data_IF_848275415175
#
_entry.id   IF_848275415175
#
_cell.length_a   1.000
_cell.length_b   1.000
_cell.length_c   1.000
_cell.angle_alpha   90.00
_cell.angle_beta   90.00
_cell.angle_gamma   90.00
#
_symmetry.space_group_name_H-M   'P 1'
#
loop_
_entity.id
_entity.type
_entity.pdbx_description
1 polymer ?
#
# COMPACT_ATOMS: atom_id res chain seq x y z
N UNK A 1 -23.76 -53.51 1.73
CA UNK A 1 -23.78 -51.96 2.30
C UNK A 1 -23.63 -51.38 0.99
N UNK A 2 -24.44 -49.95 0.36
CA UNK A 2 -24.48 -48.76 0.43
C UNK A 2 -23.21 -48.35 -0.80
N UNK A 3 -23.94 -47.57 -1.66
CA UNK A 3 -24.93 -46.87 -2.74
C UNK A 3 -24.96 -47.04 -3.83
N UNK A 4 -25.77 -47.69 -4.82
CA UNK A 4 -26.32 -46.71 -5.34
C UNK A 4 -26.00 -45.34 -5.84
N UNK A 5 -26.32 -44.91 -6.96
CA UNK A 5 -26.56 -45.46 -8.29
C UNK A 5 -26.55 -43.97 -9.32
N UNK A 6 -25.92 -44.63 -10.68
CA UNK A 6 -26.42 -44.15 -11.82
C UNK A 6 -27.18 -43.28 -12.15
N UNK A 7 -27.59 -42.07 -13.17
CA UNK A 7 -26.87 -42.42 -14.46
C UNK A 7 -27.73 -41.22 -15.33
N UNK A 8 -27.03 -40.84 -16.28
CA UNK A 8 -27.83 -40.00 -17.58
C UNK A 8 -27.96 -38.99 -17.71
N UNK A 9 -28.01 -38.70 -18.77
CA UNK A 9 -28.04 -37.35 -19.87
C UNK A 9 -27.51 -36.23 -19.57
N UNK A 10 -26.36 -36.12 -20.83
CA UNK A 10 -26.88 -35.74 -22.17
C UNK A 10 -27.67 -34.56 -22.59
N UNK A 11 -27.79 -33.65 -23.02
CA UNK A 11 -28.19 -32.93 -24.45
C UNK A 11 -29.37 -31.96 -23.39
N UNK A 12 -30.01 -31.39 -24.10
CA UNK A 12 -29.78 -30.49 -25.57
C UNK A 12 -30.71 -29.19 -25.32
N UNK A 13 -30.34 -28.25 -26.44
CA UNK A 13 -30.84 -27.35 -27.04
C UNK A 13 -30.80 -25.75 -26.15
N UNK A 14 -30.80 -24.38 -26.68
CA UNK A 14 -30.79 -23.92 -27.89
C UNK A 14 -30.32 -22.61 -27.41
N UNK A 15 -29.29 -21.66 -28.32
CA UNK A 15 -29.29 -21.29 -29.70
C UNK A 15 -29.97 -20.01 -28.96
N UNK A 16 -28.74 -18.52 -29.52
CA UNK A 16 -29.32 -17.59 -29.73
C UNK A 16 -29.65 -16.36 -28.94
N UNK A 17 -28.78 -15.81 -28.08
CA UNK A 17 -28.60 -14.24 -28.61
C UNK A 17 -27.50 -13.58 -28.31
N UNK A 18 -26.95 -13.48 -29.54
CA UNK A 18 -25.96 -12.43 -30.09
C UNK A 18 -27.05 -11.11 -29.88
N UNK A 19 -26.06 -10.16 -29.22
CA UNK A 19 -25.75 -8.71 -29.22
C UNK A 19 -26.49 -8.58 -27.28
N UNK A 20 -25.70 -7.33 -27.11
CA UNK A 20 -25.49 -6.53 -25.95
C UNK A 20 -25.10 -7.18 -24.65
N UNK A 21 -23.85 -6.80 -24.13
CA UNK A 21 -23.21 -5.74 -24.33
C UNK A 21 -21.80 -5.44 -24.94
N UNK A 22 -21.02 -4.74 -25.48
CA UNK A 22 -19.93 -4.09 -24.99
C UNK A 22 -19.37 -4.52 -23.66
N UNK A 23 -18.23 -4.97 -23.79
CA UNK A 23 -17.11 -4.64 -22.45
C UNK A 23 -16.89 -3.30 -23.05
N UNK A 24 -17.60 -2.72 -22.16
CA UNK A 24 -17.13 -0.73 -22.22
C UNK A 24 -16.01 -1.54 -21.35
N UNK A 25 -14.62 -1.26 -21.39
CA UNK A 25 -13.54 -0.72 -20.76
C UNK A 25 -14.72 0.66 -20.13
N UNK A 26 -15.41 0.54 -19.60
CA UNK A 26 -15.81 1.91 -18.31
C UNK A 26 -14.29 1.85 -18.45
N UNK A 27 -13.69 3.17 -18.62
CA UNK A 27 -12.27 3.68 -18.40
C UNK A 27 -12.53 4.11 -16.89
N UNK A 28 -12.59 3.62 -16.29
CA UNK A 28 -12.11 3.42 -14.66
C UNK A 28 -11.21 2.51 -14.68
N UNK A 29 -10.11 2.28 -14.96
CA UNK A 29 -8.97 2.17 -14.42
C UNK A 29 -8.89 3.71 -13.80
N UNK A 30 -8.81 3.37 -12.39
CA UNK A 30 -8.90 3.91 -11.12
C UNK A 30 -7.37 5.01 -11.08
N UNK A 31 -7.67 6.41 -11.66
CA UNK A 31 -6.54 7.18 -11.93
C UNK A 31 -5.97 7.58 -11.00
N UNK A 32 -5.96 7.21 -9.72
CA UNK A 32 -5.21 7.26 -8.40
C UNK A 32 -4.01 5.93 -8.21
N UNK A 33 -2.73 6.01 -8.16
CA UNK A 33 -1.65 5.45 -7.72
C UNK A 33 -2.07 3.62 -6.55
N UNK A 34 -2.22 2.58 -6.82
CA UNK A 34 -2.08 1.49 -6.09
C UNK A 34 -1.25 2.07 -4.61
N UNK A 35 -1.95 2.11 -3.58
CA UNK A 35 -1.40 2.44 -1.99
C UNK A 35 -0.40 1.02 -2.02
N UNK A 36 -0.53 -0.05 -2.17
CA UNK A 36 0.35 -1.25 -2.71
C UNK A 36 1.27 -1.24 -3.39
N UNK A 37 2.76 -1.69 -3.21
CA UNK A 37 3.47 -1.84 -3.63
C UNK A 37 4.68 -0.56 -3.87
N UNK A 38 4.11 0.44 -3.55
CA UNK A 38 4.82 1.87 -3.00
C UNK A 38 4.79 2.23 -1.84
N UNK A 39 6.24 3.06 -1.69
CA UNK A 39 7.16 3.25 -0.65
C UNK A 39 6.14 4.87 -0.38
N UNK A 40 5.72 5.32 0.90
CA UNK A 40 5.38 6.22 1.31
C UNK A 40 6.28 7.12 2.49
N UNK A 41 6.79 8.07 1.96
CA UNK A 41 7.60 8.76 3.12
C UNK A 41 6.94 10.36 3.48
N UNK A 42 7.11 10.41 4.86
CA UNK A 42 7.25 11.96 5.39
C UNK A 42 8.21 12.86 4.52
N UNK A 43 7.53 13.99 4.27
CA UNK A 43 8.47 14.82 3.46
C UNK A 43 9.62 15.47 5.40
N UNK A 44 8.82 15.49 6.54
CA UNK A 44 9.71 15.85 7.06
C UNK A 44 10.30 14.35 7.96
N UNK A 45 11.77 15.19 8.47
CA UNK A 45 12.62 14.53 8.89
C UNK A 45 12.09 13.97 10.49
N UNK A 46 12.24 12.95 10.90
CA UNK A 46 11.94 12.41 12.20
C UNK A 46 13.27 12.55 13.05
N UNK A 47 14.87 12.18 12.33
CA UNK A 47 16.00 13.01 12.69
C UNK A 47 16.68 13.17 11.75
N UNK A 48 17.72 14.13 11.86
CA UNK A 48 18.87 14.61 10.97
C UNK A 48 19.27 13.75 9.93
N UNK A 49 18.63 13.55 8.75
CA UNK A 49 18.94 13.21 7.73
C UNK A 49 18.22 11.91 7.42
N UNK A 50 16.74 11.37 8.82
CA UNK A 50 16.43 10.04 8.12
C UNK A 50 15.17 10.83 7.77
N UNK A 51 13.93 10.32 7.12
CA UNK A 51 12.89 10.26 6.84
C UNK A 51 11.85 8.87 7.22
N UNK A 52 10.93 8.86 7.56
CA UNK A 52 9.70 7.69 7.91
C UNK A 52 8.91 7.79 6.94
N UNK A 53 8.61 6.48 6.63
CA UNK A 53 7.86 6.04 5.44
C UNK A 53 6.66 4.51 6.04
N UNK A 54 6.54 4.02 5.39
CA UNK A 54 5.07 3.03 5.34
C UNK A 54 5.37 2.18 3.92
N UNK A 55 5.08 0.77 3.79
CA UNK A 55 4.90 0.39 2.42
C UNK A 55 3.83 -0.65 2.87
N UNK A 56 3.46 -1.01 2.01
CA UNK A 56 2.28 -2.15 2.17
C UNK A 56 2.13 -2.94 0.55
N UNK A 57 2.44 -4.00 1.24
CA UNK A 57 2.93 -5.18 -0.25
C UNK A 57 2.38 -6.88 0.90
N UNK A 58 1.18 -7.42 -0.80
CA UNK A 58 0.82 -8.40 -0.05
C UNK A 58 0.42 -8.96 1.21
N UNK A 59 -0.27 -7.75 1.62
CA UNK A 59 -1.40 -7.34 2.85
C UNK A 59 -0.49 -7.73 4.01
N UNK A 60 0.63 -7.05 4.10
CA UNK A 60 1.97 -6.76 5.22
C UNK A 60 2.53 -5.66 5.23
N UNK A 61 1.98 -5.03 6.03
CA UNK A 61 2.27 -3.63 6.49
C UNK A 61 3.82 -3.75 6.88
N UNK A 62 4.64 -2.37 6.80
CA UNK A 62 6.09 -2.01 7.26
C UNK A 62 6.19 -0.41 7.58
N UNK A 63 7.14 0.09 8.45
CA UNK A 63 7.52 0.60 8.81
C UNK A 63 9.31 1.04 7.78
N UNK A 64 9.38 1.68 7.25
CA UNK A 64 10.86 2.08 6.47
C UNK A 64 11.31 3.43 7.25
N UNK A 65 12.28 3.72 6.76
CA UNK A 65 13.21 4.61 6.71
C UNK A 65 14.11 4.49 5.72
N UNK A 66 14.22 6.22 5.34
CA UNK A 66 14.93 6.75 4.27
C UNK A 66 16.25 7.68 4.55
N UNK A 67 17.38 6.91 4.47
CA UNK A 67 19.13 7.88 4.51
C UNK A 67 19.11 8.75 3.79
N UNK A 68 18.50 9.85 3.78
CA UNK A 68 18.86 11.06 3.11
C UNK A 68 20.28 11.56 3.08
N UNK A 69 20.99 11.35 4.06
CA UNK A 69 22.41 12.19 4.52
C UNK A 69 23.44 10.49 5.12
N UNK A 70 24.36 10.71 5.01
CA UNK A 70 25.76 10.28 5.76
C UNK A 70 25.35 9.70 6.87
N UNK A 71 25.30 10.91 7.98
CA UNK A 71 24.67 10.80 9.27
C UNK A 71 22.65 9.87 9.62
N UNK A 72 22.21 10.46 8.94
CA UNK A 72 21.05 8.95 8.90
C UNK A 72 20.84 8.18 8.24
N UNK A 73 22.01 7.58 7.46
CA UNK A 73 22.74 6.29 7.39
C UNK A 73 23.61 5.67 8.44
N UNK A 74 24.26 6.56 9.30
CA UNK A 74 24.55 5.75 10.76
C UNK A 74 23.67 5.83 11.55
N UNK A 75 22.90 6.78 11.60
CA UNK A 75 21.70 6.36 12.26
C UNK A 75 21.10 5.34 12.26
N UNK A 76 20.53 5.13 10.56
CA UNK A 76 19.67 3.69 10.75
C UNK A 76 20.31 2.45 10.84
N UNK A 77 21.70 2.50 10.57
CA UNK A 77 23.06 1.19 10.93
C UNK A 77 22.89 1.28 12.19
N UNK A 78 23.34 2.14 13.17
CA UNK A 78 22.84 1.68 14.58
C UNK A 78 21.66 1.29 15.35
N UNK A 79 20.58 2.16 14.72
CA UNK A 79 19.49 1.50 15.23
C UNK A 79 19.02 0.04 14.63
N UNK A 80 19.20 -0.49 13.47
CA UNK A 80 18.85 -1.65 12.44
C UNK A 80 19.89 -2.57 12.78
N UNK A 81 20.72 -2.31 13.15
CA UNK A 81 22.63 -3.47 13.34
C UNK A 81 22.44 -3.55 11.95
N UNK A 82 22.24 -2.92 10.65
CA UNK A 82 22.63 -3.15 9.45
C UNK A 82 23.70 -2.31 8.74
N UNK A 83 24.26 -2.52 7.64
CA UNK A 83 25.12 -2.09 6.68
C UNK A 83 23.92 -0.63 5.97
N UNK A 84 24.01 0.41 6.53
CA UNK A 84 23.22 1.55 6.00
C UNK A 84 24.01 2.42 4.94
N UNK A 85 23.65 2.65 3.60
CA UNK A 85 23.97 4.24 3.09
C UNK A 85 23.34 5.09 2.40
N UNK A 86 23.70 5.99 2.40
CA UNK A 86 22.76 6.88 2.10
C UNK A 86 22.28 7.14 1.04
N UNK A 87 20.61 7.16 0.58
CA UNK A 87 20.18 7.03 -0.16
C UNK A 87 19.35 5.72 -0.14
N UNK A 88 19.42 4.46 0.97
CA UNK A 88 18.93 3.39 0.94
C UNK A 88 17.53 3.72 1.62
N UNK A 89 16.68 2.93 1.27
CA UNK A 89 15.49 2.62 2.55
C UNK A 89 15.86 1.04 3.03
N UNK A 90 15.25 1.45 4.28
CA UNK A 90 16.09 0.64 5.13
C UNK A 90 14.82 -0.31 5.74
N UNK A 91 13.98 -0.99 6.01
CA UNK A 91 13.25 -1.76 7.18
C UNK A 91 13.72 -1.33 8.75
N UNK A 92 12.44 -0.86 9.23
CA UNK A 92 12.99 -0.21 10.84
C UNK A 92 11.95 -1.57 11.79
N UNK A 93 10.65 -1.64 10.97
CA UNK A 93 10.11 -2.64 11.85
C UNK A 93 8.33 -3.52 10.55
N UNK A 94 8.49 -4.45 11.07
CA UNK A 94 7.41 -5.39 10.34
C UNK A 94 6.15 -4.72 11.43
N UNK A 95 5.42 -4.69 10.78
CA UNK A 95 4.38 -4.18 11.38
C UNK A 95 3.19 -5.22 11.80
N UNK A 96 2.89 -5.84 10.69
CA UNK A 96 1.98 -7.16 10.48
C UNK A 96 0.74 -6.93 9.62
N UNK A 97 -0.39 -7.70 9.10
CA UNK A 97 -1.43 -8.10 8.48
C UNK A 97 -1.91 -6.52 8.47
N UNK A 98 -2.89 -6.52 7.06
CA UNK A 98 -3.71 -5.38 6.68
C UNK A 98 -4.74 -5.49 5.98
N UNK A 99 -5.76 -5.17 5.44
CA UNK A 99 -6.63 -4.91 4.88
C UNK A 99 -7.30 -3.60 3.90
N UNK A 100 -7.70 -3.71 2.45
CA UNK A 100 -7.94 -2.66 2.11
C UNK A 100 -9.03 -2.55 1.74
N UNK A 101 -10.12 -1.41 1.75
CA UNK A 101 -11.77 -1.28 1.30
C UNK A 101 -11.01 -0.54 0.73
N UNK A 102 -11.04 -0.11 -0.51
CA UNK A 102 -11.17 0.74 -1.79
C UNK A 102 -13.04 0.97 -2.48
N UNK A 103 -13.18 2.70 -1.52
CA UNK A 103 -14.13 2.96 -2.64
C UNK A 103 -14.40 2.94 -3.90
N UNK A 104 -15.61 3.09 -4.42
CA UNK A 104 -15.92 2.90 -5.31
C UNK A 104 -15.33 4.43 -6.54
N UNK A 105 -14.79 5.40 -6.31
CA UNK A 105 -13.85 6.01 -6.75
C UNK A 105 -12.81 5.14 -7.33
N UNK A 106 -12.22 4.28 -6.94
CA UNK A 106 -10.36 3.85 -6.94
C UNK A 106 -9.49 5.05 -6.66
N UNK A 107 -9.87 6.15 -5.83
CA UNK A 107 -8.82 6.77 -5.09
C UNK A 107 -8.88 7.28 -3.97
N UNK A 108 -9.89 6.52 -3.33
CA UNK A 108 -10.00 6.31 -2.13
C UNK A 108 -10.25 5.25 -1.13
N UNK A 109 -9.83 5.26 -0.09
CA UNK A 109 -10.70 3.73 0.51
C UNK A 109 -9.92 3.93 2.19
N UNK A 110 -10.31 2.67 2.66
CA UNK A 110 -9.81 2.56 4.18
C UNK A 110 -8.55 1.33 4.38
N UNK A 111 -7.76 1.44 4.59
CA UNK A 111 -6.67 0.39 5.58
C UNK A 111 -7.15 -0.37 7.04
N UNK A 112 -7.40 -1.18 7.38
CA UNK A 112 -7.63 -1.85 8.77
C UNK A 112 -5.86 -2.56 8.38
N UNK A 113 -5.34 -1.46 9.65
CA UNK A 113 -3.80 -2.24 10.38
C UNK A 113 -3.84 -2.86 11.78
N UNK A 114 -2.86 -3.00 12.35
CA UNK A 114 -2.84 -3.18 13.57
C UNK A 114 -2.66 -1.67 14.30
N UNK A 115 -2.06 -0.61 13.39
CA UNK A 115 -2.13 0.50 14.16
C UNK A 115 -3.69 1.76 14.00
N UNK A 116 -4.99 0.49 13.85
CA UNK A 116 -6.12 1.14 13.83
C UNK A 116 -6.79 1.31 12.32
N UNK A 117 -7.44 2.22 12.01
CA UNK A 117 -8.13 2.24 10.54
C UNK A 117 -7.28 3.52 10.02
N UNK A 118 -7.05 3.63 8.75
CA UNK A 118 -5.96 4.72 7.72
C UNK A 118 -6.99 4.56 6.94
N UNK A 119 -7.24 6.50 6.77
CA UNK A 119 -8.09 6.63 5.78
C UNK A 119 -7.39 7.09 4.67
N UNK A 120 -7.03 6.86 3.53
CA UNK A 120 -6.36 7.41 2.25
C UNK A 120 -7.53 7.70 1.45
N UNK A 121 -6.96 9.03 0.55
CA UNK A 121 -7.71 9.65 -0.22
C UNK A 121 -6.30 10.48 -0.70
N UNK A 122 -6.70 11.33 -1.81
CA UNK A 122 -6.11 12.40 -2.59
C UNK A 122 -4.88 11.70 -3.51
N UNK A 123 -5.07 10.14 -3.48
CA UNK A 123 -3.83 9.78 -4.67
C UNK A 123 -3.97 10.47 -5.40
N UNK A 124 -2.26 11.21 -6.13
CA UNK A 124 -1.70 11.58 -7.12
C UNK A 124 -0.87 10.26 -6.92
N UNK A 125 -0.05 10.23 -8.45
CA UNK A 125 0.74 9.38 -8.78
C UNK A 125 2.02 9.35 -7.65
N UNK A 126 2.25 10.88 -6.94
CA UNK A 126 3.23 10.88 -6.20
C UNK A 126 3.12 11.51 -4.60
N UNK A 127 1.65 11.22 -4.27
CA UNK A 127 1.06 11.66 -3.08
C UNK A 127 0.28 10.89 -2.57
N UNK A 128 -0.34 10.52 -1.50
CA UNK A 128 -1.06 10.14 -0.51
C UNK A 128 -1.91 10.93 0.77
N UNK A 129 -2.90 11.18 1.18
CA UNK A 129 -2.99 11.49 2.54
C UNK A 129 -2.90 10.31 3.63
N UNK A 130 -2.84 10.29 4.15
CA UNK A 130 -3.21 8.95 5.05
C UNK A 130 -4.06 9.72 7.00
N UNK A 131 -4.97 9.14 7.32
CA UNK A 131 -5.77 9.73 8.46
C UNK A 131 -5.61 8.63 9.65
N UNK A 132 -5.08 8.54 10.54
CA UNK A 132 -5.71 7.58 11.44
C UNK A 132 -6.45 8.03 12.46
N UNK A 133 -7.40 6.94 12.66
CA UNK A 133 -8.00 7.02 13.71
C UNK A 133 -8.19 6.46 15.24
N UNK A 134 -8.27 6.82 16.27
CA UNK A 134 -8.38 6.20 17.57
C UNK A 134 -9.48 4.61 17.68
N UNK A 135 -9.24 4.43 18.85
CA UNK A 135 -10.81 3.43 19.41
C UNK A 135 -12.01 4.20 19.44
N UNK A 136 -11.53 5.63 19.67
CA UNK A 136 -13.17 6.75 20.35
C UNK A 136 -13.81 6.92 18.92
N UNK A 137 -12.39 6.54 17.55
CA UNK A 137 -13.49 7.72 16.45
C UNK A 137 -12.20 9.13 16.58
N UNK A 138 -11.56 9.58 16.82
CA UNK A 138 -11.03 10.75 17.15
C UNK A 138 -10.02 10.61 15.91
N UNK A 139 -9.49 11.91 15.24
CA UNK A 139 -8.24 11.78 14.04
C UNK A 139 -7.06 12.39 15.04
N UNK A 140 -6.15 11.60 15.64
CA UNK A 140 -4.71 11.53 16.48
C UNK A 140 -3.75 12.33 15.19
N UNK A 141 -3.68 11.63 14.10
CA UNK A 141 -2.96 11.63 13.42
C UNK A 141 -3.61 12.14 11.47
N UNK A 142 -3.22 12.92 10.89
CA UNK A 142 -3.34 13.53 9.53
C UNK A 142 -1.59 13.77 9.19
N UNK A 143 -1.38 13.07 8.39
CA UNK A 143 -0.02 13.25 7.66
C UNK A 143 -0.43 12.51 5.93
N UNK A 144 0.63 13.93 5.08
CA UNK A 144 0.55 13.80 3.71
C UNK A 144 1.76 13.33 3.67
N UNK A 145 1.88 12.14 2.74
CA UNK A 145 3.03 10.88 2.26
C UNK A 145 3.38 11.16 0.99
N UNK A 146 4.74 11.28 0.14
CA UNK A 146 5.09 11.47 -0.98
C UNK A 146 6.09 10.33 -1.28
N UNK A 147 5.87 10.02 -2.43
CA UNK A 147 7.04 8.85 -3.29
C UNK A 147 8.48 9.77 -3.09
N UNK A 148 9.53 9.08 -2.56
CA UNK A 148 11.03 9.69 -2.63
C UNK A 148 11.32 10.76 -4.12
N UNK A 149 10.61 9.76 -5.31
CA UNK A 149 11.29 10.74 -6.56
C UNK A 149 10.45 11.62 -7.13
N UNK A 150 9.38 12.23 -6.20
CA UNK A 150 8.38 13.21 -6.03
C UNK A 150 9.51 14.38 -5.49
N UNK A 151 9.99 14.01 -4.72
CA UNK A 151 10.89 14.84 -3.33
C UNK A 151 12.06 14.78 -4.01
N UNK A 152 12.52 14.60 -5.02
CA UNK A 152 13.95 14.46 -5.67
C UNK A 152 14.88 13.87 -4.72
N UNK A 153 14.49 12.60 -4.35
CA UNK A 153 15.63 11.89 -3.31
C UNK A 153 16.04 10.23 -3.91
N UNK A 154 17.27 10.60 -4.33
CA UNK A 154 17.68 8.92 -5.35
C UNK A 154 17.90 7.91 -4.79
N UNK A 155 16.98 6.47 -4.89
CA UNK A 155 16.96 5.48 -4.30
C UNK A 155 18.14 4.58 -4.98
N UNK A 156 19.40 4.62 -3.43
CA UNK A 156 20.27 3.34 -4.20
C UNK A 156 20.11 2.19 -3.62
N UNK A 157 19.35 1.51 -2.93
CA UNK A 157 18.70 0.21 -2.48
C UNK A 157 18.07 -0.11 -1.04
N UNK A 158 17.28 -1.16 -1.22
CA UNK A 158 16.51 -1.21 -0.34
C UNK A 158 17.11 -2.14 0.87
N UNK A 159 17.11 -2.08 2.10
CA UNK A 159 17.62 -2.84 3.11
C UNK A 159 16.89 -4.22 4.10
N UNK A 160 16.10 -4.93 4.02
CA UNK A 160 15.10 -5.87 4.64
C UNK A 160 16.11 -6.48 5.72
#
# INVERSE_FOLDING_TARGET
MRKYLFYIFMALVCAACTLAGCRKNDGNESKGPNVEGVFWFEEKESDPGVMTGLYLKDGNMSYYAYAKSDDGAAILSEVTRKFVKKGNIVLTFPLGAYTIVKNEDGTSGTINSPLGKIEYSGLTENSVFFVSYDSEGNEPVRMQLYTLEYLGFPVTGIVE
#
